data_IF_636244923929
#
_entry.id   IF_636244923929
#
_cell.length_a   1.000
_cell.length_b   1.000
_cell.length_c   1.000
_cell.angle_alpha   90.00
_cell.angle_beta   90.00
_cell.angle_gamma   90.00
#
_symmetry.space_group_name_H-M   'P 1'
#
loop_
_entity.id
_entity.type
_entity.pdbx_description
1 polymer ?
#
# COMPACT_ATOMS: atom_id res chain seq x y z
N UNK A 1 19.45 10.75 3.73
CA UNK A 1 17.71 10.99 3.43
C UNK A 1 16.88 9.50 4.41
N UNK A 2 16.30 9.93 5.04
CA UNK A 2 15.59 9.11 5.92
C UNK A 2 13.80 8.32 5.59
N UNK A 3 14.19 7.28 5.65
CA UNK A 3 12.18 6.92 5.19
C UNK A 3 11.89 6.50 6.56
N UNK A 4 10.75 6.52 6.38
CA UNK A 4 9.29 6.61 7.35
C UNK A 4 9.20 5.18 7.40
N UNK A 5 9.93 4.26 8.34
CA UNK A 5 8.93 2.66 8.24
C UNK A 5 8.46 1.99 9.71
N UNK A 6 7.91 3.27 10.43
CA UNK A 6 7.40 3.01 11.78
C UNK A 6 5.79 2.28 11.89
N UNK A 7 5.86 2.05 10.21
CA UNK A 7 4.52 0.44 10.66
C UNK A 7 5.00 -0.12 10.46
N UNK A 8 6.19 -0.75 9.94
CA UNK A 8 6.54 -2.31 9.92
C UNK A 8 6.99 -3.19 11.16
N UNK A 9 6.93 -3.97 11.09
CA UNK A 9 6.98 -5.10 11.79
C UNK A 9 8.23 -5.28 12.21
N UNK A 10 8.87 -5.49 13.27
CA UNK A 10 10.44 -5.75 13.88
C UNK A 10 10.91 -6.98 12.50
N UNK A 11 10.29 -7.83 12.31
CA UNK A 11 11.02 -9.10 11.23
C UNK A 11 10.95 -8.45 10.26
N UNK A 12 10.05 -7.28 9.88
CA UNK A 12 9.94 -7.01 8.09
C UNK A 12 11.53 -5.75 8.46
N UNK A 13 11.25 -5.56 9.56
CA UNK A 13 12.50 -3.94 9.47
C UNK A 13 13.98 -5.11 9.56
N UNK A 14 13.45 -6.28 10.27
CA UNK A 14 15.05 -7.24 10.08
C UNK A 14 15.51 -8.00 8.75
N UNK A 15 14.45 -8.17 8.24
CA UNK A 15 14.14 -8.81 7.00
C UNK A 15 14.88 -7.88 5.74
N UNK A 16 14.50 -6.19 5.88
CA UNK A 16 14.68 -5.23 4.63
C UNK A 16 16.37 -5.21 5.40
N UNK A 17 16.48 -4.48 6.48
CA UNK A 17 17.94 -4.61 7.41
C UNK A 17 18.73 -5.79 6.63
N UNK A 18 18.75 -6.99 6.17
CA UNK A 18 19.41 -8.33 5.66
C UNK A 18 19.83 -8.13 4.18
N UNK A 19 18.06 -7.37 3.23
CA UNK A 19 18.36 -7.17 2.22
C UNK A 19 19.60 -6.32 1.94
N UNK A 20 19.44 -4.89 2.51
CA UNK A 20 20.18 -3.66 2.77
C UNK A 20 21.72 -4.60 2.69
N UNK A 21 21.77 -4.95 3.81
CA UNK A 21 23.36 -5.47 4.00
C UNK A 21 23.79 -6.20 3.21
N UNK A 22 23.03 -7.40 2.48
CA UNK A 22 23.73 -8.24 1.21
C UNK A 22 24.07 -7.17 -0.16
N UNK A 23 23.41 -6.07 -0.30
CA UNK A 23 23.33 -5.11 -1.31
C UNK A 23 24.49 -4.16 -1.05
N UNK A 24 25.17 -4.25 0.15
CA UNK A 24 26.32 -3.45 0.41
C UNK A 24 25.71 -2.28 0.98
N UNK A 25 24.57 -2.07 1.16
CA UNK A 25 24.28 -0.32 1.38
C UNK A 25 24.28 -0.18 3.23
N UNK A 26 24.64 0.97 2.98
CA UNK A 26 25.19 1.39 4.63
C UNK A 26 23.76 2.20 4.79
N UNK A 27 23.26 1.67 6.11
CA UNK A 27 22.16 2.41 6.55
C UNK A 27 21.76 1.86 8.32
N UNK A 28 21.31 2.60 9.36
CA UNK A 28 20.89 2.73 10.87
C UNK A 28 19.66 3.02 10.53
N UNK A 29 18.57 2.52 11.29
CA UNK A 29 17.27 2.60 11.98
C UNK A 29 17.89 3.94 13.35
N UNK A 30 17.06 5.19 13.37
CA UNK A 30 17.26 6.09 13.91
C UNK A 30 16.25 6.07 15.53
N UNK A 31 16.37 6.76 16.38
CA UNK A 31 15.35 7.02 17.43
C UNK A 31 14.00 6.72 17.26
N UNK A 32 13.54 7.35 16.14
CA UNK A 32 12.12 7.65 15.89
C UNK A 32 11.74 5.98 15.02
N UNK A 33 12.70 5.01 14.55
CA UNK A 33 12.63 3.75 13.85
C UNK A 33 12.78 4.30 12.27
N UNK A 34 12.96 5.76 11.90
CA UNK A 34 13.30 5.84 10.52
C UNK A 34 14.55 4.95 9.88
N UNK A 35 14.35 4.52 8.48
CA UNK A 35 15.63 4.03 8.21
C UNK A 35 16.28 4.97 7.53
N UNK A 36 17.73 5.63 8.11
CA UNK A 36 18.45 6.33 7.19
C UNK A 36 19.71 5.64 6.69
N UNK A 37 19.64 6.80 5.55
CA UNK A 37 20.73 5.94 4.64
C UNK A 37 21.29 6.99 4.02
N UNK A 38 22.54 7.14 3.41
CA UNK A 38 23.57 8.43 2.71
C UNK A 38 22.43 8.70 1.44
N UNK A 39 22.68 9.80 1.00
CA UNK A 39 22.35 10.74 -0.03
C UNK A 39 22.72 9.66 -1.10
N UNK A 40 23.97 9.24 -1.38
CA UNK A 40 24.50 8.47 -2.58
C UNK A 40 24.18 7.43 -2.72
N UNK A 41 23.63 6.69 -1.52
CA UNK A 41 22.62 4.93 -2.02
C UNK A 41 21.20 5.36 -2.04
N UNK A 42 20.27 6.78 -1.99
CA UNK A 42 19.25 6.89 -2.67
C UNK A 42 18.60 6.26 -3.23
N UNK A 43 18.55 5.66 -4.40
CA UNK A 43 18.35 5.08 -5.65
C UNK A 43 18.02 3.32 -5.38
N UNK A 44 19.65 3.50 -4.76
CA UNK A 44 19.74 1.41 -4.32
C UNK A 44 18.57 1.18 -3.32
N UNK A 45 18.32 2.41 -2.44
CA UNK A 45 17.34 2.05 -1.51
C UNK A 45 16.18 2.21 -2.16
N UNK A 46 15.53 3.25 -2.60
CA UNK A 46 14.31 3.48 -3.38
C UNK A 46 13.78 1.81 -4.17
N UNK A 47 14.37 1.34 -4.98
CA UNK A 47 14.80 0.03 -5.63
C UNK A 47 14.47 -1.05 -4.72
N UNK A 48 15.28 -1.24 -3.77
CA UNK A 48 15.10 -2.23 -2.54
C UNK A 48 13.76 -1.92 -2.00
N UNK A 49 13.40 -0.94 -1.66
CA UNK A 49 12.44 -0.89 -1.11
C UNK A 49 10.86 -1.75 -1.83
N UNK A 50 10.63 -0.67 -3.18
CA UNK A 50 10.37 -1.37 -4.36
C UNK A 50 9.90 -2.53 -4.24
N UNK A 51 11.15 -3.45 -4.48
CA UNK A 51 11.35 -4.90 -4.51
C UNK A 51 10.53 -5.60 -3.45
N UNK A 52 10.99 -4.76 -2.06
CA UNK A 52 10.39 -5.85 -0.93
C UNK A 52 9.05 -5.76 -0.85
N UNK A 53 8.26 -4.55 -1.05
CA UNK A 53 7.32 -4.46 -1.15
C UNK A 53 6.65 -5.09 -2.16
N UNK A 54 6.84 -5.18 -2.94
CA UNK A 54 6.24 -5.62 -4.21
C UNK A 54 6.30 -7.55 -4.33
N UNK A 55 7.93 -7.83 -3.30
CA UNK A 55 7.62 -9.50 -2.76
C UNK A 55 6.70 -9.63 -1.89
N UNK A 56 6.20 -8.42 -1.14
CA UNK A 56 5.22 -8.88 0.04
C UNK A 56 3.76 -8.97 0.19
N UNK A 57 2.98 -8.28 -1.28
CA UNK A 57 1.82 -8.61 -1.74
C UNK A 57 1.96 -9.34 -3.13
N UNK A 58 1.11 -10.25 -2.89
CA UNK A 58 0.88 -11.78 -4.09
C UNK A 58 -0.07 -11.34 -5.05
N UNK A 59 -0.75 -10.01 -4.66
CA UNK A 59 -1.94 -9.49 -5.31
C UNK A 59 -1.31 -8.54 -6.65
N UNK A 60 -2.42 -9.05 -8.41
CA UNK A 60 -2.20 -8.26 -9.10
C UNK A 60 -2.04 -7.11 -9.15
N UNK A 61 -1.28 -5.78 -9.94
CA UNK A 61 -1.64 -4.61 -9.73
C UNK A 61 -2.30 -3.86 -10.56
N UNK A 62 -3.22 -2.78 -10.23
CA UNK A 62 -3.95 -2.33 -11.54
C UNK A 62 -3.49 -1.25 -12.59
N UNK A 63 -3.52 -1.31 -13.75
CA UNK A 63 -2.91 -0.89 -14.35
C UNK A 63 -3.29 0.32 -15.25
N UNK A 64 -2.70 1.36 -15.39
CA UNK A 64 -3.49 2.51 -16.65
C UNK A 64 -4.32 3.35 -15.80
N UNK A 65 -5.23 3.23 -16.71
CA UNK A 65 -6.59 3.97 -16.60
C UNK A 65 -7.44 3.11 -15.35
N UNK A 66 -7.21 1.64 -15.33
CA UNK A 66 -8.28 0.90 -14.54
C UNK A 66 -8.45 1.26 -13.15
N UNK A 67 -7.08 1.69 -12.76
CA UNK A 67 -6.98 2.30 -11.45
C UNK A 67 -8.05 3.66 -10.67
N UNK A 68 -7.97 4.25 -11.98
CA UNK A 68 -8.41 5.51 -12.08
C UNK A 68 -10.19 5.47 -12.18
N UNK A 69 -10.44 4.54 -13.11
CA UNK A 69 -11.98 4.27 -13.43
C UNK A 69 -12.40 3.60 -12.01
N UNK A 70 -11.83 2.80 -11.86
CA UNK A 70 -12.50 1.94 -10.38
C UNK A 70 -12.28 2.82 -9.40
N UNK A 71 -11.06 3.47 -8.82
CA UNK A 71 -11.68 4.50 -7.59
C UNK A 71 -12.48 5.57 -7.69
N UNK A 72 -12.71 5.97 -9.14
CA UNK A 72 -13.93 6.87 -9.34
C UNK A 72 -15.54 6.19 -9.23
N UNK A 73 -16.09 5.71 -9.81
CA UNK A 73 -16.54 4.67 -9.19
C UNK A 73 -17.29 4.09 -7.75
N UNK A 74 -15.91 3.88 -7.16
CA UNK A 74 -16.17 3.80 -5.69
C UNK A 74 -16.42 5.02 -4.82
N UNK A 75 -15.47 5.95 -5.22
CA UNK A 75 -15.70 7.31 -4.96
C UNK A 75 -17.37 7.88 -5.11
N UNK A 76 -18.02 7.71 -6.15
CA UNK A 76 -19.32 8.08 -6.96
C UNK A 76 -20.36 6.59 -5.85
N UNK A 77 -20.01 5.79 -5.65
CA UNK A 77 -20.87 4.97 -4.57
C UNK A 77 -20.70 5.42 -3.59
N UNK A 78 -19.92 5.53 -2.44
CA UNK A 78 -19.62 6.21 -1.67
C UNK A 78 -20.25 7.37 -1.17
N UNK A 79 -20.25 8.23 -1.96
CA UNK A 79 -20.84 9.97 -2.22
C UNK A 79 -22.45 9.63 -2.14
N UNK A 80 -22.91 9.04 -2.65
CA UNK A 80 -24.06 8.45 -2.60
C UNK A 80 -24.59 8.01 -1.68
N UNK A 81 -24.37 7.02 -1.03
CA UNK A 81 -24.45 6.25 0.00
C UNK A 81 -24.30 7.60 1.25
N UNK A 82 -23.28 8.21 1.64
CA UNK A 82 -22.86 9.87 2.16
C UNK A 82 -24.28 10.42 2.21
N UNK A 83 -24.64 10.83 1.33
CA UNK A 83 -26.41 11.40 0.92
C UNK A 83 -27.18 11.08 1.65
N UNK A 84 -27.20 9.63 1.13
CA UNK A 84 -28.22 8.76 1.37
C UNK A 84 -27.99 6.84 1.90
N UNK A 85 -27.49 6.51 3.18
CA UNK A 85 -27.39 5.51 3.71
C UNK A 85 -28.30 4.45 2.96
N UNK A 86 -29.21 4.41 2.62
CA UNK A 86 -30.13 3.19 2.06
C UNK A 86 -30.12 3.36 0.24
N UNK A 87 -29.24 4.14 -0.08
CA UNK A 87 -29.55 4.03 -1.80
C UNK A 87 -29.12 2.56 -2.04
N UNK A 88 -29.76 2.04 -2.96
CA UNK A 88 -29.93 0.60 -3.07
C UNK A 88 -28.68 0.59 -4.02
N UNK A 89 -28.46 1.53 -4.74
CA UNK A 89 -28.03 1.33 -6.14
C UNK A 89 -26.55 1.56 -5.72
N UNK A 90 -26.31 2.69 -4.88
CA UNK A 90 -24.82 2.73 -4.02
C UNK A 90 -24.29 1.39 -3.35
N UNK A 91 -25.59 0.84 -2.73
CA UNK A 91 -25.22 -0.34 -1.89
C UNK A 91 -24.44 -1.13 -2.99
N UNK A 92 -25.37 -1.73 -3.63
CA UNK A 92 -24.95 -3.04 -5.44
C UNK A 92 -23.36 -2.55 -5.47
N UNK A 93 -23.37 -1.36 -6.06
CA UNK A 93 -22.25 -1.15 -6.80
C UNK A 93 -21.28 -1.30 -5.72
N UNK A 94 -21.47 -0.77 -4.19
CA UNK A 94 -19.94 -0.95 -3.47
C UNK A 94 -19.78 -2.00 -3.43
N UNK A 95 -20.79 -3.13 -3.33
CA UNK A 95 -20.57 -4.63 -2.96
C UNK A 95 -19.95 -5.58 -4.47
N UNK A 96 -20.15 -5.03 -6.12
CA UNK A 96 -19.26 -5.28 -6.69
C UNK A 96 -17.96 -4.79 -6.75
N UNK A 97 -17.80 -4.13 -6.43
CA UNK A 97 -16.66 -2.87 -6.21
C UNK A 97 -15.56 -3.25 -5.66
N UNK A 98 -15.77 -3.44 -4.43
CA UNK A 98 -15.03 -3.95 -3.41
C UNK A 98 -14.48 -4.92 -3.37
N UNK A 99 -14.58 -6.28 -3.96
CA UNK A 99 -13.59 -7.64 -4.19
C UNK A 99 -12.88 -7.41 -4.72
N UNK A 100 -12.93 -6.41 -6.11
CA UNK A 100 -12.32 -6.19 -7.08
C UNK A 100 -11.18 -5.21 -6.74
N UNK A 101 -11.64 -4.10 -5.77
CA UNK A 101 -10.38 -2.99 -5.35
C UNK A 101 -9.43 -3.76 -4.32
N UNK A 102 -9.87 -4.71 -3.47
CA UNK A 102 -9.30 -5.22 -2.49
C UNK A 102 -8.54 -6.32 -2.59
N UNK A 103 -8.50 -7.10 -4.17
CA UNK A 103 -8.05 -8.05 -4.84
C UNK A 103 -6.94 -7.60 -5.60
N UNK A 104 -6.74 -6.42 -5.22
CA UNK A 104 -5.54 -5.78 -5.98
C UNK A 104 -4.50 -5.24 -5.25
N UNK A 105 -3.45 -5.47 -5.68
CA UNK A 105 -2.18 -4.19 -4.77
C UNK A 105 -3.16 -2.71 -4.37
N UNK A 106 -2.44 -1.82 -3.89
CA UNK A 106 -2.87 -0.46 -3.46
C UNK A 106 -2.40 0.23 -4.47
N UNK A 107 -3.18 1.09 -5.19
CA UNK A 107 -2.12 2.16 -6.83
C UNK A 107 -1.81 3.24 -5.69
N UNK A 108 -0.96 4.38 -6.63
CA UNK A 108 -0.66 5.13 -6.14
C UNK A 108 0.32 5.48 -5.00
N UNK A 109 0.78 4.73 -4.70
CA UNK A 109 1.37 5.00 -3.53
C UNK A 109 0.85 4.51 -2.35
N UNK A 110 -0.36 3.86 -1.98
CA UNK A 110 -1.11 3.97 -0.84
C UNK A 110 -0.75 3.09 -0.28
N UNK A 111 -0.78 3.16 0.99
CA UNK A 111 0.21 2.14 2.57
C UNK A 111 -0.35 1.18 2.28
N UNK A 112 0.25 -0.27 2.10
CA UNK A 112 -0.34 -1.42 1.83
C UNK A 112 -1.11 -2.02 2.95
N UNK A 113 -0.39 -1.55 4.08
CA UNK A 113 -1.37 -1.93 5.45
C UNK A 113 -2.84 -1.44 5.59
N UNK A 114 -3.13 -0.09 5.24
CA UNK A 114 -4.12 0.84 5.47
C UNK A 114 -4.80 -0.09 4.44
N UNK A 115 -4.55 -0.43 3.38
CA UNK A 115 -5.34 -1.37 2.05
C UNK A 115 -5.80 -2.14 2.48
N UNK A 116 -4.64 -3.35 3.33
CA UNK A 116 -5.52 -4.84 3.83
C UNK A 116 -6.37 -4.75 4.78
N UNK A 117 -6.21 -3.54 5.97
CA UNK A 117 -7.42 -3.67 6.52
C UNK A 117 -8.80 -2.69 5.79
N UNK A 118 -7.94 -2.53 4.95
CA UNK A 118 -9.77 -1.70 4.16
C UNK A 118 -10.37 -3.49 3.55
N UNK A 119 -9.36 -4.05 2.82
CA UNK A 119 -10.07 -5.38 2.41
C UNK A 119 -10.48 -6.30 3.60
N UNK A 120 -10.05 -6.34 4.49
CA UNK A 120 -10.74 -7.26 6.09
C UNK A 120 -12.13 -6.40 6.24
N UNK A 121 -12.14 -5.42 6.37
CA UNK A 121 -13.12 -4.16 6.44
C UNK A 121 -14.66 -4.44 5.60
N UNK A 122 -13.91 -4.94 4.08
CA UNK A 122 -14.62 -4.84 3.05
C UNK A 122 -15.44 -6.20 2.63
N UNK A 123 -15.05 -7.78 3.67
CA UNK A 123 -15.22 -8.76 3.70
C UNK A 123 -16.69 -9.43 4.27
N UNK A 124 -17.31 -8.70 4.54
CA UNK A 124 -18.65 -8.92 5.33
C UNK A 124 -19.04 -10.53 5.34
#
# INVERSE_FOLDING_TARGET
MAYEVDGWAADEQSAFSDLLVRLGVPHEFDAEGDLVVRAADEEAVEAALDAFEAGADDRPELEGLDANGLLSEVFVACDRLRRDARDLAGIERLTDLAPVLVGHRPPFGIDGRMWSALGERARL
#
